data_IF_120437865263
#
_entry.id   IF_120437865263
#
_cell.length_a   1.000
_cell.length_b   1.000
_cell.length_c   1.000
_cell.angle_alpha   90.00
_cell.angle_beta   90.00
_cell.angle_gamma   90.00
#
_symmetry.space_group_name_H-M   'P 1'
#
loop_
_entity.id
_entity.type
_entity.pdbx_description
1 polymer ?
#
# COMPACT_ATOMS: atom_id res chain seq x y z
N UNK A 1 -28.58 -19.54 28.00
CA UNK A 1 -27.30 -20.25 27.60
C UNK A 1 -27.26 -21.24 26.60
N UNK A 2 -27.90 -22.48 26.86
CA UNK A 2 -27.60 -23.24 25.87
C UNK A 2 -28.03 -22.89 24.21
N UNK A 3 -28.96 -22.18 23.96
CA UNK A 3 -29.23 -21.65 22.40
C UNK A 3 -27.96 -21.10 21.83
N UNK A 4 -27.05 -20.18 22.71
CA UNK A 4 -26.40 -19.11 22.15
C UNK A 4 -25.23 -20.02 21.93
N UNK A 5 -24.91 -20.82 22.93
CA UNK A 5 -23.49 -21.57 22.83
C UNK A 5 -23.75 -22.68 21.30
N UNK A 6 -25.06 -22.90 21.14
CA UNK A 6 -25.61 -23.91 19.85
C UNK A 6 -25.43 -23.04 18.29
N UNK A 7 -25.75 -21.74 18.68
CA UNK A 7 -25.88 -20.88 17.30
C UNK A 7 -24.19 -20.30 17.44
N UNK A 8 -23.32 -20.34 18.00
CA UNK A 8 -21.87 -19.95 18.04
C UNK A 8 -21.13 -20.97 17.46
N UNK A 9 -21.22 -22.46 17.81
CA UNK A 9 -21.08 -23.60 17.54
C UNK A 9 -21.27 -24.07 16.03
N UNK A 10 -22.05 -23.70 15.63
CA UNK A 10 -22.93 -23.97 14.56
C UNK A 10 -22.02 -22.78 12.91
N UNK A 11 -21.31 -21.75 13.82
CA UNK A 11 -21.00 -20.77 12.94
C UNK A 11 -19.95 -21.20 11.74
N UNK A 12 -19.92 -21.53 11.00
CA UNK A 12 -19.03 -21.30 10.33
C UNK A 12 -18.35 -20.00 9.73
N UNK A 13 -17.00 -19.95 9.55
CA UNK A 13 -16.32 -18.65 9.90
C UNK A 13 -16.09 -18.09 8.67
N UNK A 14 -15.73 -19.04 7.37
CA UNK A 14 -16.06 -18.71 6.15
C UNK A 14 -17.37 -18.15 5.91
N UNK A 15 -18.39 -18.19 6.43
CA UNK A 15 -19.65 -17.82 6.05
C UNK A 15 -20.00 -16.32 6.12
N UNK A 16 -21.37 -16.14 5.71
CA UNK A 16 -21.55 -14.55 6.08
C UNK A 16 -22.90 -14.62 7.18
N UNK A 17 -22.66 -15.33 7.29
CA UNK A 17 -24.04 -15.66 8.80
C UNK A 17 -23.71 -14.83 10.08
N UNK A 18 -24.58 -14.56 10.66
CA UNK A 18 -24.20 -13.70 11.63
C UNK A 18 -25.31 -13.84 12.80
N UNK A 19 -24.98 -13.79 14.12
CA UNK A 19 -25.96 -14.18 15.08
C UNK A 19 -27.22 -13.70 15.33
N UNK A 20 -28.29 -13.85 15.55
CA UNK A 20 -29.30 -13.35 15.48
C UNK A 20 -29.60 -12.86 17.29
N UNK A 21 -30.19 -11.24 17.04
CA UNK A 21 -30.51 -10.97 18.37
C UNK A 21 -31.43 -11.61 18.92
N UNK A 22 -32.07 -12.34 19.24
CA UNK A 22 -33.20 -13.32 19.95
C UNK A 22 -33.66 -13.41 21.24
N UNK A 23 -32.80 -12.57 22.05
CA UNK A 23 -32.34 -12.95 23.74
C UNK A 23 -32.93 -11.94 24.69
N UNK A 24 -33.82 -12.42 25.27
CA UNK A 24 -34.47 -11.05 26.32
C UNK A 24 -33.78 -10.24 27.15
N UNK A 25 -32.24 -10.37 27.28
CA UNK A 25 -31.63 -10.25 28.17
C UNK A 25 -30.37 -9.02 27.75
N UNK A 26 -30.37 -7.72 27.70
CA UNK A 26 -29.48 -6.71 27.53
C UNK A 26 -28.15 -7.13 27.67
N UNK A 27 -27.29 -7.57 28.37
CA UNK A 27 -26.15 -8.24 28.50
C UNK A 27 -25.70 -9.43 27.30
N UNK A 28 -26.90 -10.32 26.94
CA UNK A 28 -26.69 -11.25 26.10
C UNK A 28 -26.62 -10.45 24.67
N UNK A 29 -27.31 -8.97 24.36
CA UNK A 29 -27.07 -8.53 23.13
C UNK A 29 -25.85 -7.69 22.96
N UNK A 30 -25.20 -7.45 24.10
CA UNK A 30 -23.75 -7.00 24.02
C UNK A 30 -22.74 -7.75 23.43
N UNK A 31 -23.00 -8.90 23.76
CA UNK A 31 -21.61 -10.29 23.66
C UNK A 31 -22.26 -10.60 22.02
N UNK A 32 -23.49 -11.03 21.74
CA UNK A 32 -23.91 -10.91 20.44
C UNK A 32 -23.05 -9.75 19.38
N UNK A 33 -23.61 -8.84 19.80
CA UNK A 33 -22.86 -7.50 18.98
C UNK A 33 -21.71 -7.51 18.73
N UNK A 34 -20.67 -8.03 19.91
CA UNK A 34 -19.13 -8.04 20.04
C UNK A 34 -18.46 -9.21 19.59
N UNK A 35 -19.23 -10.37 19.25
CA UNK A 35 -18.76 -11.14 18.45
C UNK A 35 -19.17 -10.96 16.96
N UNK A 36 -20.52 -10.82 16.86
CA UNK A 36 -20.77 -9.89 15.07
C UNK A 36 -19.82 -9.22 14.80
N UNK A 37 -19.43 -8.04 15.40
CA UNK A 37 -17.99 -7.04 15.30
C UNK A 37 -16.80 -8.02 15.09
N UNK A 38 -16.75 -8.81 15.82
CA UNK A 38 -15.60 -10.03 15.74
C UNK A 38 -15.20 -10.29 14.60
N UNK A 39 -16.65 -11.11 13.56
CA UNK A 39 -16.90 -12.06 12.50
C UNK A 39 -16.42 -11.09 11.39
N UNK A 40 -17.23 -9.97 11.45
CA UNK A 40 -17.43 -8.83 10.65
C UNK A 40 -15.24 -8.07 10.07
N UNK A 41 -14.75 -8.05 10.95
CA UNK A 41 -13.60 -8.01 11.04
C UNK A 41 -12.51 -8.90 10.63
N UNK A 42 -12.99 -10.34 11.13
CA UNK A 42 -12.81 -11.53 10.00
C UNK A 42 -13.07 -12.15 8.72
N UNK A 43 -13.94 -11.22 8.47
CA UNK A 43 -14.24 -11.46 6.92
C UNK A 43 -13.81 -10.33 5.92
N UNK A 44 -13.45 -9.16 6.58
CA UNK A 44 -13.25 -7.79 6.15
C UNK A 44 -11.69 -8.25 5.86
N UNK A 45 -10.77 -9.71 7.02
CA UNK A 45 -9.54 -9.17 6.84
C UNK A 45 -9.55 -10.33 5.43
N UNK A 46 -9.88 -11.97 5.56
CA UNK A 46 -9.91 -12.63 4.33
C UNK A 46 -10.47 -11.93 3.10
N UNK A 47 -11.47 -10.76 2.44
CA UNK A 47 -11.31 -10.34 1.65
C UNK A 47 -10.48 -10.00 1.16
N UNK A 48 -9.65 -8.91 1.77
CA UNK A 48 -8.39 -8.11 1.90
C UNK A 48 -7.40 -9.51 1.28
N UNK A 49 -7.07 -10.27 2.17
CA UNK A 49 -6.12 -11.41 1.75
C UNK A 49 -6.46 -11.72 0.29
N UNK A 50 -7.74 -12.16 -0.16
CA UNK A 50 -7.96 -12.82 -1.32
C UNK A 50 -8.16 -11.61 -2.36
N UNK A 51 -7.80 -10.39 -1.98
CA UNK A 51 -7.66 -9.27 -3.53
C UNK A 51 -6.46 -9.29 -3.31
N UNK A 52 -5.90 -9.34 -1.97
CA UNK A 52 -3.83 -8.94 -2.28
C UNK A 52 -3.29 -10.31 -2.76
N UNK A 53 -3.74 -11.31 -2.80
CA UNK A 53 -3.08 -12.45 -3.60
C UNK A 53 -3.53 -12.55 -4.50
N UNK A 54 -4.83 -12.53 -5.07
CA UNK A 54 -5.32 -11.83 -6.94
C UNK A 54 -4.56 -10.83 -7.51
N UNK A 55 -4.22 -9.99 -6.72
CA UNK A 55 -3.70 -8.33 -7.31
C UNK A 55 -1.98 -9.38 -7.51
N UNK A 56 -1.26 -9.85 -6.67
CA UNK A 56 0.26 -10.55 -6.32
C UNK A 56 -0.04 -11.77 -7.96
N UNK A 57 -0.91 -12.27 -7.75
CA UNK A 57 -1.05 -12.91 -9.39
C UNK A 57 -0.74 -12.61 -10.31
N UNK A 58 -1.52 -11.41 -10.75
CA UNK A 58 -1.79 -11.04 -11.71
C UNK A 58 -0.65 -9.85 -12.19
N UNK A 59 -0.15 -9.21 -11.40
CA UNK A 59 1.69 -8.81 -11.21
C UNK A 59 2.43 -8.83 -11.76
N UNK A 60 2.47 -10.37 -10.81
CA UNK A 60 3.51 -11.39 -11.51
C UNK A 60 3.43 -12.09 -12.72
N UNK A 61 1.99 -12.25 -12.99
CA UNK A 61 1.83 -13.11 -14.32
C UNK A 61 2.13 -12.21 -15.52
N UNK A 62 1.97 -11.03 -15.52
CA UNK A 62 2.61 -10.01 -16.84
C UNK A 62 4.05 -10.26 -16.97
N UNK A 63 4.91 -9.86 -15.98
CA UNK A 63 6.22 -10.47 -16.55
C UNK A 63 6.87 -11.27 -16.61
N UNK A 64 6.47 -12.58 -16.32
CA UNK A 64 6.40 -14.21 -16.50
C UNK A 64 6.12 -14.38 -17.79
N UNK A 65 4.66 -14.22 -18.29
CA UNK A 65 4.24 -14.19 -19.84
C UNK A 65 5.72 -13.67 -20.34
N UNK A 66 5.98 -12.46 -20.41
CA UNK A 66 6.41 -11.75 -21.12
C UNK A 66 8.16 -12.47 -20.99
N UNK A 67 8.39 -12.25 -20.10
CA UNK A 67 9.67 -13.65 -20.01
C UNK A 67 9.14 -15.04 -21.08
N UNK A 68 8.78 -15.65 -20.86
CA UNK A 68 7.92 -17.13 -21.21
C UNK A 68 8.56 -16.86 -22.75
N UNK A 69 7.40 -15.62 -23.62
CA UNK A 69 7.10 -15.12 -24.85
C UNK A 69 8.53 -14.75 -25.31
N UNK A 70 9.29 -14.03 -24.54
CA UNK A 70 10.47 -13.61 -25.12
C UNK A 70 11.72 -14.81 -25.51
N UNK A 71 11.63 -15.40 -24.39
CA UNK A 71 12.44 -16.83 -24.83
C UNK A 71 12.42 -17.69 -25.55
N UNK A 72 10.89 -17.71 -25.75
CA UNK A 72 10.42 -18.69 -27.07
C UNK A 72 10.33 -18.22 -28.22
N UNK A 73 11.16 -16.59 -28.70
CA UNK A 73 11.20 -15.95 -29.65
C UNK A 73 12.58 -16.38 -30.20
N UNK A 74 13.27 -16.00 -29.15
CA UNK A 74 14.79 -16.54 -29.00
C UNK A 74 15.33 -17.56 -29.41
N UNK A 75 14.27 -19.00 -29.00
CA UNK A 75 14.68 -19.97 -29.92
C UNK A 75 14.21 -20.23 -31.25
N UNK A 76 13.24 -19.29 -31.79
CA UNK A 76 12.97 -19.25 -33.38
C UNK A 76 14.07 -18.78 -34.78
N UNK A 77 15.09 -17.91 -34.24
CA UNK A 77 16.31 -17.74 -35.35
C UNK A 77 16.22 -16.31 -35.41
N UNK A 78 15.44 -15.67 -34.50
CA UNK A 78 15.72 -13.97 -34.91
C UNK A 78 17.03 -12.97 -35.43
N UNK A 79 17.26 -12.24 -35.70
CA UNK A 79 18.00 -11.57 -36.42
C UNK A 79 18.89 -10.62 -34.92
N UNK A 80 20.13 -10.40 -35.07
CA UNK A 80 20.94 -10.18 -33.61
C UNK A 80 19.98 -9.20 -33.20
N UNK A 81 19.94 -7.74 -33.80
CA UNK A 81 19.36 -6.78 -33.01
C UNK A 81 18.11 -6.67 -32.30
N UNK A 82 17.06 -7.96 -32.95
CA UNK A 82 15.84 -8.71 -32.15
C UNK A 82 16.36 -9.49 -30.86
N UNK A 83 17.42 -10.03 -31.34
CA UNK A 83 18.02 -10.93 -29.97
C UNK A 83 18.00 -9.99 -29.03
N UNK A 84 19.17 -9.17 -29.32
CA UNK A 84 19.33 -8.39 -28.48
C UNK A 84 18.78 -7.90 -27.30
N UNK A 85 17.51 -6.77 -28.34
CA UNK A 85 16.06 -6.22 -27.35
C UNK A 85 15.52 -7.65 -26.83
N UNK A 86 15.35 -8.67 -26.91
CA UNK A 86 14.43 -9.49 -26.53
C UNK A 86 15.43 -10.28 -24.85
N UNK A 87 16.69 -10.14 -24.85
CA UNK A 87 17.45 -10.13 -23.88
C UNK A 87 17.22 -9.29 -22.24
N UNK A 88 17.50 -8.03 -23.19
CA UNK A 88 16.99 -6.70 -22.66
C UNK A 88 15.19 -6.77 -22.13
N UNK A 89 15.05 -6.84 -22.65
CA UNK A 89 13.25 -7.21 -21.93
C UNK A 89 13.08 -8.38 -21.31
N UNK A 90 13.68 -9.77 -21.13
CA UNK A 90 13.81 -10.12 -20.32
C UNK A 90 14.43 -9.99 -18.93
N UNK A 91 15.50 -8.89 -19.17
CA UNK A 91 16.21 -8.49 -18.14
C UNK A 91 15.25 -7.64 -17.19
N UNK A 92 14.50 -6.35 -18.01
CA UNK A 92 13.42 -5.73 -17.36
C UNK A 92 12.88 -6.52 -16.48
N UNK A 93 11.61 -7.02 -16.67
CA UNK A 93 10.84 -7.95 -16.98
C UNK A 93 11.33 -8.84 -15.64
N UNK A 94 12.47 -10.26 -15.48
CA UNK A 94 13.02 -10.24 -14.39
C UNK A 94 13.18 -9.34 -13.09
N UNK A 95 13.55 -8.53 -13.35
CA UNK A 95 13.80 -7.23 -12.33
C UNK A 95 12.67 -6.43 -12.03
N UNK A 96 11.72 -6.67 -12.56
CA UNK A 96 10.07 -6.00 -12.17
C UNK A 96 9.49 -7.32 -11.23
N UNK A 97 9.31 -8.51 -11.71
CA UNK A 97 9.32 -9.60 -10.89
C UNK A 97 9.76 -9.39 -9.40
N UNK A 98 11.29 -9.49 -9.41
CA UNK A 98 11.92 -9.33 -8.25
C UNK A 98 11.42 -8.23 -7.49
N UNK A 99 10.91 -7.20 -8.32
CA UNK A 99 10.71 -6.05 -7.23
C UNK A 99 9.19 -6.39 -6.50
N UNK A 100 8.03 -7.16 -7.32
CA UNK A 100 7.14 -7.90 -6.16
C UNK A 100 7.11 -8.69 -5.46
N UNK A 101 7.87 -9.19 -5.78
CA UNK A 101 8.80 -10.28 -4.51
C UNK A 101 8.86 -9.47 -3.63
N UNK A 102 9.94 -8.40 -3.23
CA UNK A 102 10.55 -7.99 -2.37
C UNK A 102 9.17 -7.22 -1.78
N UNK A 103 8.84 -6.71 -2.53
CA UNK A 103 7.39 -6.28 -1.57
C UNK A 103 6.28 -7.37 -0.76
N UNK A 104 6.20 -8.41 -1.65
CA UNK A 104 5.53 -9.59 -1.08
C UNK A 104 6.37 -9.89 0.66
N UNK A 105 7.40 -9.82 0.44
CA UNK A 105 8.54 -10.03 0.98
C UNK A 105 8.49 -9.44 2.46
N UNK A 106 8.68 -7.74 2.02
CA UNK A 106 8.41 -6.96 2.93
C UNK A 106 7.08 -6.93 3.91
N UNK A 107 5.96 -7.14 3.24
CA UNK A 107 4.43 -7.09 3.89
C UNK A 107 4.38 -8.24 4.57
N UNK A 108 4.92 -9.36 4.29
CA UNK A 108 4.88 -10.94 5.25
C UNK A 108 5.32 -10.03 6.66
N UNK A 109 7.05 -9.51 6.31
CA UNK A 109 7.50 -9.02 7.25
C UNK A 109 6.83 -8.02 8.05
N UNK A 110 6.18 -7.19 7.80
CA UNK A 110 5.22 -6.29 7.98
C UNK A 110 3.86 -7.13 9.37
N UNK A 111 3.48 -8.07 8.63
CA UNK A 111 3.19 -8.99 9.11
C UNK A 111 3.45 -9.73 10.59
N UNK A 112 4.54 -9.93 10.90
CA UNK A 112 5.32 -10.69 11.77
C UNK A 112 5.91 -9.57 12.72
N UNK A 113 6.24 -8.64 12.34
CA UNK A 113 6.33 -7.35 12.99
C UNK A 113 5.57 -6.95 14.14
N UNK A 114 4.20 -6.57 13.38
CA UNK A 114 3.29 -6.28 13.93
C UNK A 114 2.77 -7.52 15.82
N UNK A 115 3.34 -8.54 15.27
CA UNK A 115 3.19 -10.17 16.28
C UNK A 115 4.26 -9.86 17.10
N UNK A 116 5.36 -9.32 16.99
CA UNK A 116 6.37 -10.14 17.70
C UNK A 116 7.94 -8.66 17.73
N UNK A 117 7.62 -7.61 16.98
CA UNK A 117 8.36 -6.32 17.01
C UNK A 117 7.77 -5.19 18.16
N UNK A 118 8.48 -4.64 19.03
CA UNK A 118 7.99 -3.14 19.68
C UNK A 118 8.24 -1.73 18.87
N UNK A 119 7.36 -1.17 18.69
CA UNK A 119 7.35 0.04 18.03
C UNK A 119 8.62 0.89 18.67
N UNK A 120 9.50 1.72 18.07
CA UNK A 120 10.15 2.17 18.54
C UNK A 120 10.01 4.18 17.76
N UNK A 121 10.59 5.00 18.52
CA UNK A 121 10.95 6.32 18.29
C UNK A 121 11.19 6.37 16.72
N UNK A 122 11.02 6.71 15.63
CA UNK A 122 11.27 7.01 14.14
C UNK A 122 11.19 8.37 13.66
N UNK A 123 12.64 8.67 12.99
CA UNK A 123 12.55 10.29 12.58
C UNK A 123 11.39 9.75 10.94
N UNK A 124 10.54 9.95 10.31
CA UNK A 124 9.47 10.21 9.39
C UNK A 124 10.43 11.30 8.51
N UNK A 125 11.14 12.25 9.10
CA UNK A 125 11.94 13.12 8.09
C UNK A 125 13.15 12.63 7.50
N UNK A 126 13.68 12.02 8.29
CA UNK A 126 15.08 11.19 7.67
C UNK A 126 14.90 10.41 7.34
N UNK A 127 13.81 9.27 7.45
CA UNK A 127 13.18 8.19 6.31
C UNK A 127 13.12 8.68 4.61
N UNK A 128 12.33 9.97 4.65
CA UNK A 128 11.63 10.49 3.57
C UNK A 128 13.08 11.13 2.63
N UNK A 129 13.61 12.01 3.37
CA UNK A 129 14.82 12.39 3.00
C UNK A 129 15.94 11.41 2.31
N UNK A 130 16.09 10.07 3.10
CA UNK A 130 16.85 9.12 2.02
C UNK A 130 16.24 8.50 1.08
N UNK A 131 14.73 7.96 1.71
CA UNK A 131 13.75 7.57 -0.10
C UNK A 131 14.24 9.09 -1.41
N UNK A 132 14.31 9.98 -0.67
CA UNK A 132 14.17 10.79 -2.01
C UNK A 132 15.66 10.78 -2.85
N UNK A 133 16.31 10.82 -1.50
CA UNK A 133 17.88 10.96 -2.37
C UNK A 133 18.29 9.41 -3.43
N UNK A 134 17.95 8.02 -3.03
CA UNK A 134 18.16 7.18 -3.44
C UNK A 134 16.96 7.34 -5.17
N UNK A 135 15.70 7.80 -4.67
CA UNK A 135 15.25 8.25 -6.11
C UNK A 135 15.25 9.21 -6.78
N UNK A 136 16.43 10.14 -6.85
CA UNK A 136 16.63 11.66 -7.43
C UNK A 136 17.04 11.19 -8.71
N UNK A 137 18.22 10.16 -8.81
CA UNK A 137 18.63 10.08 -9.70
C UNK A 137 18.06 9.54 -11.07
N UNK A 138 17.14 8.70 -10.47
CA UNK A 138 15.78 8.20 -11.65
C UNK A 138 15.14 8.91 -11.75
N UNK A 139 14.55 10.27 -11.07
CA UNK A 139 13.88 10.85 -11.48
C UNK A 139 14.27 11.81 -12.40
N UNK A 140 15.57 12.12 -12.24
CA UNK A 140 16.43 12.83 -13.12
C UNK A 140 16.90 12.58 -14.78
N UNK A 141 16.84 11.13 -14.44
CA UNK A 141 17.19 10.67 -16.19
C UNK A 141 15.72 10.48 -16.66
N UNK A 142 14.78 10.12 -16.35
CA UNK A 142 13.33 10.84 -16.81
C UNK A 142 13.30 12.27 -17.00
N UNK A 143 14.06 13.07 -16.95
CA UNK A 143 13.80 14.80 -17.03
C UNK A 143 12.61 15.44 -15.98
N UNK A 144 12.84 14.47 -15.11
CA UNK A 144 12.07 15.09 -14.14
C UNK A 144 12.65 15.49 -12.48
N UNK A 145 12.19 15.56 -11.05
CA UNK A 145 12.56 16.05 -10.24
C UNK A 145 11.85 15.37 -9.13
N UNK A 146 12.23 15.35 -8.00
CA UNK A 146 11.70 14.90 -6.46
C UNK A 146 12.33 15.97 -5.76
N UNK A 147 11.11 16.65 -5.21
CA UNK A 147 11.26 17.90 -4.20
C UNK A 147 10.78 17.16 -2.43
N UNK A 148 11.57 17.67 -2.08
CA UNK A 148 11.42 17.45 -0.43
C UNK A 148 10.89 18.40 0.55
N UNK A 149 9.28 18.30 1.13
CA UNK A 149 9.43 19.56 1.76
C UNK A 149 8.97 19.06 2.95
N UNK A 150 9.94 19.26 4.32
CA UNK A 150 9.87 18.68 5.54
C UNK A 150 10.71 19.13 6.82
N UNK A 151 10.24 19.17 8.30
CA UNK A 151 10.98 19.90 9.34
C UNK A 151 12.32 19.06 8.78
N UNK A 152 13.19 19.51 10.31
CA UNK A 152 14.41 18.92 9.95
C UNK A 152 14.48 17.95 11.12
N UNK A 153 13.39 17.40 11.93
CA UNK A 153 13.10 16.10 12.54
C UNK A 153 11.25 16.32 12.71
N UNK A 154 10.77 15.04 12.66
CA UNK A 154 9.52 14.10 13.18
C UNK A 154 9.06 13.22 13.13
N UNK A 155 9.48 13.18 14.62
CA UNK A 155 9.52 11.56 15.32
C UNK A 155 8.28 11.55 15.59
N UNK A 156 7.88 9.80 15.29
CA UNK A 156 6.70 9.10 15.55
C UNK A 156 7.19 7.32 15.78
N UNK A 157 6.05 7.30 16.69
CA UNK A 157 6.47 5.59 17.43
C UNK A 157 5.61 4.69 15.86
N UNK A 158 6.88 4.20 16.00
CA UNK A 158 6.66 3.30 14.42
C UNK A 158 7.32 1.83 14.45
N UNK A 159 7.28 1.24 13.48
CA UNK A 159 8.13 0.45 12.81
C UNK A 159 9.27 1.14 11.48
N UNK A 160 10.29 0.95 11.83
CA UNK A 160 11.46 2.08 10.64
C UNK A 160 11.41 1.31 9.60
N UNK A 161 11.56 -0.16 9.60
CA UNK A 161 11.36 -0.73 8.34
C UNK A 161 10.35 -0.48 7.15
N UNK A 162 8.79 -0.76 7.94
CA UNK A 162 7.69 -0.48 7.57
C UNK A 162 7.53 1.29 6.74
N UNK A 163 7.66 1.88 7.41
CA UNK A 163 7.34 3.66 7.31
C UNK A 163 8.31 3.45 5.93
N UNK A 164 9.65 3.26 6.23
CA UNK A 164 10.23 3.48 4.54
C UNK A 164 10.17 2.66 3.65
N UNK A 165 9.40 1.24 3.67
CA UNK A 165 8.31 0.46 2.97
C UNK A 165 7.60 1.39 2.33
N UNK A 166 6.53 2.28 2.85
CA UNK A 166 5.58 3.33 2.55
C UNK A 166 5.88 3.98 2.06
N UNK A 167 6.85 4.66 2.40
CA UNK A 167 7.58 5.87 1.79
C UNK A 167 8.17 6.04 0.42
N UNK A 168 8.70 4.18 -0.06
CA UNK A 168 9.24 4.17 -1.00
C UNK A 168 8.37 3.88 -2.12
N UNK A 169 7.32 3.04 -1.68
CA UNK A 169 6.06 2.66 -2.44
C UNK A 169 5.30 3.86 -3.12
N UNK A 170 5.22 5.20 -2.23
CA UNK A 170 4.30 5.81 -2.47
C UNK A 170 5.41 6.68 -4.01
N UNK A 171 6.96 7.38 -3.58
CA UNK A 171 7.48 7.66 -4.78
C UNK A 171 7.63 6.70 -5.99
N UNK A 172 7.73 5.41 -5.46
CA UNK A 172 7.63 4.65 -7.19
C UNK A 172 6.46 4.82 -7.55
N UNK A 173 5.70 4.53 -7.09
CA UNK A 173 4.17 5.09 -7.48
C UNK A 173 3.66 5.92 -8.93
N UNK A 174 4.49 7.29 -7.69
CA UNK A 174 4.48 8.28 -8.41
C UNK A 174 5.64 8.62 -9.89
N UNK A 175 7.00 7.67 -9.82
CA UNK A 175 7.59 7.62 -10.72
C UNK A 175 7.37 6.62 -11.68
N UNK A 176 6.47 6.12 -11.43
CA UNK A 176 6.61 4.97 -12.32
C UNK A 176 4.77 5.06 -13.81
N UNK A 177 3.91 5.79 -12.57
CA UNK A 177 2.57 6.06 -13.41
C UNK A 177 2.73 7.56 -13.95
N UNK A 178 3.49 7.98 -13.92
CA UNK A 178 3.75 9.59 -14.43
C UNK A 178 4.36 9.22 -16.13
N UNK A 179 4.42 10.82 -16.99
CA UNK A 179 5.01 10.41 -18.07
C UNK A 179 6.50 11.13 -17.55
N UNK A 180 7.55 11.17 -18.93
CA UNK A 180 8.85 11.77 -18.26
C UNK A 180 8.50 13.42 -18.11
N UNK A 181 9.30 13.55 -17.24
CA UNK A 181 9.31 15.07 -16.90
C UNK A 181 8.51 15.72 -15.85
N UNK A 182 8.07 15.10 -15.30
CA UNK A 182 7.09 15.03 -13.95
C UNK A 182 8.00 15.19 -12.76
N UNK A 183 7.17 16.57 -12.11
CA UNK A 183 7.75 16.76 -10.77
C UNK A 183 6.69 16.07 -9.74
N UNK A 184 7.61 15.55 -8.64
CA UNK A 184 7.60 14.68 -7.28
C UNK A 184 7.69 15.43 -6.50
N UNK A 185 6.41 16.16 -5.66
CA UNK A 185 6.62 16.91 -4.26
C UNK A 185 6.55 15.87 -2.90
N UNK A 186 7.48 15.17 -2.49
CA UNK A 186 7.31 14.64 -1.00
C UNK A 186 6.84 15.52 0.30
N UNK A 187 6.28 15.07 0.56
CA UNK A 187 5.99 16.75 1.66
C UNK A 187 5.31 16.06 3.30
N UNK A 188 5.84 16.19 4.30
CA UNK A 188 5.62 16.02 5.90
C UNK A 188 5.57 16.80 6.62
N UNK A 189 4.37 16.78 7.76
CA UNK A 189 4.01 17.64 8.54
C UNK A 189 3.13 17.17 9.66
N UNK A 190 2.84 17.98 10.78
CA UNK A 190 2.00 17.48 11.61
C UNK A 190 1.23 18.49 11.67
N UNK A 191 -0.10 18.01 12.22
CA UNK A 191 -1.24 18.84 12.15
C UNK A 191 -1.47 19.70 13.64
N UNK A 192 -2.64 20.53 13.83
CA UNK A 192 -2.60 21.40 14.77
C UNK A 192 -2.62 20.44 16.37
N UNK A 193 -3.25 19.19 15.69
CA UNK A 193 -3.43 18.07 16.86
C UNK A 193 -2.07 17.40 17.54
N UNK A 194 -1.01 17.67 16.68
CA UNK A 194 0.71 16.64 16.46
C UNK A 194 0.28 15.10 16.03
N UNK A 195 -0.72 15.30 15.44
CA UNK A 195 -0.78 13.83 14.07
C UNK A 195 -0.23 13.71 12.57
N UNK A 196 1.33 13.35 12.48
CA UNK A 196 2.16 13.58 11.50
C UNK A 196 1.19 12.88 10.39
N UNK A 197 1.77 13.52 9.43
CA UNK A 197 1.50 13.02 8.09
C UNK A 197 2.58 13.17 6.81
N UNK A 198 2.24 12.52 6.18
CA UNK A 198 3.15 12.48 4.99
C UNK A 198 2.47 12.61 4.07
N UNK A 199 2.44 12.96 2.56
CA UNK A 199 1.98 12.98 1.30
C UNK A 199 2.99 13.27 0.28
N UNK A 200 2.54 12.54 -0.90
CA UNK A 200 3.24 12.57 -2.34
C UNK A 200 2.19 12.92 -3.43
N UNK A 201 2.98 14.11 -3.92
CA UNK A 201 2.04 14.50 -5.25
C UNK A 201 3.03 14.37 -6.28
N UNK A 202 2.18 15.03 -7.56
CA UNK A 202 2.70 15.10 -8.86
C UNK A 202 1.78 15.81 -9.65
N UNK A 203 2.35 16.41 -10.61
CA UNK A 203 2.26 17.01 -11.75
C UNK A 203 1.79 16.71 -12.94
N UNK A 204 1.93 15.35 -13.03
CA UNK A 204 1.88 14.20 -14.19
C UNK A 204 0.53 13.98 -14.55
N UNK A 205 -0.02 13.96 -15.83
CA UNK A 205 -1.18 13.45 -16.01
C UNK A 205 -0.83 12.19 -16.17
N UNK A 206 -2.04 11.01 -15.11
CA UNK A 206 -1.87 10.09 -15.17
C UNK A 206 -2.23 9.85 -16.26
N UNK A 207 -2.04 8.50 -17.10
CA UNK A 207 -2.64 7.88 -18.57
C UNK A 207 -3.54 6.99 -18.07
N UNK A 208 -4.74 7.18 -17.60
CA UNK A 208 -5.60 6.62 -17.73
C UNK A 208 -5.79 5.34 -18.58
N UNK A 209 -5.57 4.20 -18.54
CA UNK A 209 -5.90 3.26 -19.57
C UNK A 209 -7.23 3.28 -20.64
N UNK A 210 -6.91 3.81 -21.68
CA UNK A 210 -7.97 4.17 -23.17
C UNK A 210 -9.37 2.88 -22.91
N UNK A 211 -10.16 3.15 -22.00
CA UNK A 211 -11.59 2.22 -22.05
C UNK A 211 -12.16 2.43 -21.06
N UNK A 212 -13.14 3.37 -21.17
CA UNK A 212 -14.00 3.07 -19.81
C UNK A 212 -14.65 4.80 -19.41
N UNK A 213 -16.04 4.96 -19.82
CA UNK A 213 -17.28 6.25 -19.56
C UNK A 213 -16.67 6.73 -17.97
N UNK A 214 -16.06 7.93 -18.06
CA UNK A 214 -16.36 9.06 -17.14
C UNK A 214 -17.29 8.95 -16.13
N UNK A 215 -17.04 7.54 -15.23
CA UNK A 215 -17.66 7.75 -13.91
C UNK A 215 -16.68 8.18 -12.75
N UNK A 216 -16.82 8.78 -12.11
CA UNK A 216 -15.45 9.45 -11.43
C UNK A 216 -15.56 7.82 -10.15
N UNK A 217 -14.39 7.22 -10.59
CA UNK A 217 -14.17 5.93 -10.33
C UNK A 217 -13.42 6.02 -8.55
N UNK A 218 -14.56 5.88 -8.07
CA UNK A 218 -13.77 6.08 -6.27
C UNK A 218 -12.43 4.66 -6.59
N UNK A 219 -11.44 5.78 -5.51
CA UNK A 219 -10.17 4.99 -5.81
C UNK A 219 -9.69 3.92 -5.52
N UNK A 220 -10.97 2.98 -4.64
CA UNK A 220 -10.60 1.91 -4.38
C UNK A 220 -10.51 0.95 -5.38
N UNK A 221 -10.67 1.03 -6.77
CA UNK A 221 -10.96 -0.31 -7.73
C UNK A 221 -9.74 -0.71 -8.78
N UNK A 222 -9.17 0.38 -7.93
CA UNK A 222 -7.54 -0.19 -9.29
C UNK A 222 -6.42 0.18 -7.97
N UNK A 223 -6.53 -0.33 -6.68
CA UNK A 223 -5.32 -0.09 -5.75
C UNK A 223 -4.07 -0.83 -6.43
N UNK A 224 -3.06 -0.85 -6.76
CA UNK A 224 -1.81 -0.93 -7.22
C UNK A 224 -1.47 -1.71 -6.12
N UNK A 225 -0.78 -3.23 -6.56
CA UNK A 225 -0.45 -3.57 -4.84
C UNK A 225 0.68 -2.32 -4.10
N UNK A 226 1.48 -1.64 -4.37
CA UNK A 226 2.02 -0.54 -3.68
C UNK A 226 1.29 0.82 -2.82
N UNK A 227 0.09 0.48 -3.35
CA UNK A 227 -1.17 1.19 -2.62
C UNK A 227 -1.49 0.21 -1.42
N UNK A 228 -1.83 -0.93 -1.56
CA UNK A 228 -2.24 -2.13 -0.87
C UNK A 228 -1.22 -1.76 0.75
N UNK A 229 0.09 -2.11 -0.23
CA UNK A 229 1.12 -1.76 1.37
C UNK A 229 1.06 -0.63 2.08
N UNK A 230 0.86 0.81 1.34
CA UNK A 230 0.66 1.80 2.16
C UNK A 230 -0.28 1.78 2.81
N UNK A 231 -1.94 1.21 2.59
CA UNK A 231 -2.55 1.27 3.86
C UNK A 231 -2.22 -0.01 4.72
N UNK A 232 -1.91 -0.65 4.26
CA UNK A 232 -1.84 -1.88 5.34
C UNK A 232 -0.61 -1.30 6.74
N UNK A 233 0.48 -0.83 6.01
CA UNK A 233 1.19 0.16 6.86
C UNK A 233 0.98 0.82 7.44
N UNK A 234 -0.18 1.94 6.79
CA UNK A 234 -0.99 3.08 7.60
C UNK A 234 -1.88 2.38 8.85
N UNK A 235 -2.48 1.69 8.27
CA UNK A 235 -3.35 0.56 9.87
C UNK A 235 -2.68 -0.20 10.74
N UNK A 236 -1.30 -0.69 10.38
CA UNK A 236 -0.68 -0.78 11.24
C UNK A 236 0.23 0.37 12.90
N UNK A 237 -0.34 1.36 12.06
CA UNK A 237 0.36 2.70 13.04
C UNK A 237 -0.85 3.56 13.52
N UNK A 238 -2.18 2.77 13.13
CA UNK A 238 -3.26 3.38 13.55
C UNK A 238 -3.66 4.42 12.66
N UNK A 239 -3.25 4.57 12.05
CA UNK A 239 -3.14 5.51 10.67
C UNK A 239 -4.39 4.93 9.47
N UNK A 240 -4.69 6.20 8.88
CA UNK A 240 -5.21 5.68 7.44
C UNK A 240 -4.48 6.13 6.09
N UNK A 241 -5.16 5.82 5.04
CA UNK A 241 -4.65 6.00 3.59
C UNK A 241 -4.82 6.39 2.63
N UNK A 242 -4.95 7.51 2.12
CA UNK A 242 -5.72 7.94 0.57
C UNK A 242 -5.43 8.86 -0.32
N UNK A 243 -6.13 9.12 -1.43
CA UNK A 243 -6.21 10.05 -2.14
C UNK A 243 -6.56 11.56 -1.34
N UNK A 244 -5.74 12.75 -1.27
CA UNK A 244 -5.78 13.54 -1.18
C UNK A 244 -6.18 14.82 -1.89
N UNK A 245 -6.69 16.20 -2.01
CA UNK A 245 -6.39 17.35 -2.49
C UNK A 245 -5.13 17.32 -3.33
N UNK A 246 -4.61 17.95 -4.07
CA UNK A 246 -3.63 18.21 -5.18
C UNK A 246 -3.92 19.70 -4.58
N UNK A 247 -2.86 19.92 -4.36
CA UNK A 247 -2.39 21.75 -4.57
C UNK A 247 -1.98 21.94 -6.01
N UNK A 248 -2.49 23.28 -6.42
CA UNK A 248 -1.40 22.99 -7.98
C UNK A 248 -0.06 23.45 -7.25
N UNK A 249 0.67 23.45 -8.29
CA UNK A 249 0.37 22.61 -9.84
C UNK A 249 0.33 21.45 -9.92
N UNK A 250 0.23 20.76 -8.48
CA UNK A 250 -0.05 19.16 -8.68
C UNK A 250 -1.51 18.52 -8.93
N UNK A 251 -1.26 17.73 -10.20
CA UNK A 251 -2.65 16.79 -10.17
C UNK A 251 -2.94 15.46 -9.57
N UNK A 252 -2.20 14.96 -8.89
CA UNK A 252 -2.42 13.57 -7.98
C UNK A 252 -1.82 13.87 -6.90
N UNK A 253 -2.66 13.59 -5.27
CA UNK A 253 -1.81 13.06 -4.28
C UNK A 253 -2.38 12.54 -3.53
N UNK A 254 -1.57 11.51 -3.05
CA UNK A 254 -1.64 10.39 -1.91
C UNK A 254 -0.94 10.36 -0.82
N UNK A 255 -1.85 10.71 0.71
CA UNK A 255 -1.34 10.89 1.79
C UNK A 255 -1.41 9.74 3.06
N UNK A 256 -0.62 9.88 3.55
CA UNK A 256 -0.74 8.89 4.95
C UNK A 256 -0.62 9.78 6.20
N UNK A 257 -1.46 9.64 6.98
CA UNK A 257 -2.06 10.10 7.99
C UNK A 257 -1.82 8.86 9.31
N UNK A 258 -1.38 9.65 10.50
CA UNK A 258 -0.90 8.88 11.64
C UNK A 258 -1.63 9.72 12.75
N UNK A 259 -1.55 8.65 13.57
CA UNK A 259 -2.75 9.16 15.11
C UNK A 259 -1.53 10.22 15.55
N UNK A 260 -2.00 11.05 16.87
CA UNK A 260 -1.15 11.92 17.36
C UNK A 260 -0.80 11.28 18.61
N UNK A 261 0.44 11.25 18.86
CA UNK A 261 1.05 10.95 19.96
C UNK A 261 0.15 11.03 21.33
N UNK A 262 -0.02 9.52 21.60
CA UNK A 262 -0.01 9.21 23.06
C UNK A 262 0.40 10.12 23.62
N UNK A 263 -0.41 11.05 24.18
CA UNK A 263 0.09 11.73 25.70
C UNK A 263 0.59 10.50 26.62
N UNK A 264 1.44 10.95 26.73
CA UNK A 264 1.81 9.75 28.16
C UNK A 264 1.53 10.36 29.50
N UNK A 265 0.63 9.56 29.85
CA UNK A 265 -0.14 9.92 31.32
C UNK A 265 0.80 9.95 31.88
N UNK A 266 1.60 11.04 32.35
CA UNK A 266 2.21 10.98 33.38
C UNK A 266 1.89 10.60 34.90
N UNK A 267 2.39 9.37 34.99
CA UNK A 267 2.08 8.43 36.86
C UNK A 267 3.03 9.43 37.85
#
# INVERSE_FOLDING_TARGET
MYALSADVAALDPASTQRLASRHAWSEFESVVASINTLLDRQQDALVRERRLANEVAHELRTPLSSIALQASALGGGLDPQAQAQAVTQIGQDALRAGHVLNQLLALARASRAQLHEAKAPVDLAATARAVCADYAQAAWKRGGEIALVAPDTLELTGHAVLLDLAVRNLVENALKHTPPGTRISVQIGQSDTGAAWLQVCDDGRRVQAAGGNAKVARPADSLHLGHEIVLRVAQMHGGDFGAAAAPAPFTTCFRLDFPPPVAAQAG
#
